data_IF_226843697597
#
_entry.id   IF_226843697597
#
_cell.length_a   1.000
_cell.length_b   1.000
_cell.length_c   1.000
_cell.angle_alpha   90.00
_cell.angle_beta   90.00
_cell.angle_gamma   90.00
#
_symmetry.space_group_name_H-M   'P 1'
#
loop_
_entity.id
_entity.type
_entity.pdbx_description
1 polymer ?
#
# COMPACT_ATOMS: atom_id res chain seq x y z
N UNK A 1 -23.69 10.76 -19.25
CA UNK A 1 -23.02 10.50 -17.40
C UNK A 1 -22.26 11.76 -16.92
N UNK A 2 -22.37 12.27 -16.14
CA UNK A 2 -21.40 12.80 -15.30
C UNK A 2 -19.94 11.95 -14.91
N UNK A 3 -18.97 12.24 -14.95
CA UNK A 3 -17.72 11.15 -14.94
C UNK A 3 -17.80 11.47 -13.16
N UNK A 4 -17.13 10.62 -12.97
CA UNK A 4 -17.04 11.03 -10.96
C UNK A 4 -16.08 11.81 -10.95
N UNK A 5 -15.12 12.15 -11.51
CA UNK A 5 -14.58 13.45 -11.60
C UNK A 5 -15.46 14.90 -11.11
N UNK A 6 -16.57 14.91 -11.64
CA UNK A 6 -17.97 16.13 -11.41
C UNK A 6 -18.24 15.55 -9.93
N UNK A 7 -17.92 15.20 -9.14
CA UNK A 7 -18.34 14.90 -8.35
C UNK A 7 -17.27 14.77 -6.57
N UNK A 8 -16.28 14.89 -7.19
CA UNK A 8 -14.92 15.33 -6.07
C UNK A 8 -15.07 16.53 -5.72
N UNK A 9 -15.41 16.76 -4.72
CA UNK A 9 -15.02 18.42 -4.10
C UNK A 9 -13.64 18.28 -4.19
N UNK A 10 -13.41 19.52 -3.09
CA UNK A 10 -11.79 20.16 -3.22
C UNK A 10 -11.31 19.26 -2.12
N UNK A 11 -12.39 18.95 -1.28
CA UNK A 11 -11.55 18.35 0.03
C UNK A 11 -12.08 16.82 -0.22
N UNK A 12 -11.94 15.69 -1.41
CA UNK A 12 -11.64 14.38 -1.63
C UNK A 12 -10.78 14.57 -2.98
N UNK A 13 -9.55 13.73 -1.68
CA UNK A 13 -8.25 13.05 -2.52
C UNK A 13 -8.28 11.53 -3.23
N UNK A 14 -8.13 11.40 -4.28
CA UNK A 14 -8.18 10.39 -5.42
C UNK A 14 -6.65 9.63 -4.58
N UNK A 15 -6.74 9.05 -4.43
CA UNK A 15 -5.21 8.11 -3.84
C UNK A 15 -5.64 6.64 -4.69
N UNK A 16 -4.31 6.18 -4.98
CA UNK A 16 -4.37 4.68 -5.82
C UNK A 16 -4.11 3.96 -4.21
N UNK A 17 -4.81 2.61 -4.49
CA UNK A 17 -4.93 1.38 -3.47
C UNK A 17 -3.55 0.95 -3.14
N UNK A 18 -2.86 1.15 -1.94
CA UNK A 18 -2.01 -0.12 -1.27
C UNK A 18 -1.67 -1.75 -2.02
N UNK A 19 -3.03 -1.90 -1.71
CA UNK A 19 -3.28 -3.84 -2.07
C UNK A 19 -3.18 -3.89 -3.39
N UNK A 20 -3.92 -3.06 -3.78
CA UNK A 20 -3.67 -3.26 -6.10
C UNK A 20 -1.96 -2.65 -6.18
N UNK A 21 -1.58 -1.97 -5.32
CA UNK A 21 0.18 -1.72 -5.59
C UNK A 21 0.72 -3.18 -5.50
N UNK A 22 0.64 -3.64 -4.43
CA UNK A 22 1.11 -4.55 -3.71
C UNK A 22 1.09 -5.98 -4.54
N UNK A 23 0.13 -5.93 -4.87
CA UNK A 23 -0.87 -7.46 -5.86
C UNK A 23 -0.35 -7.23 -7.18
N UNK A 24 0.05 -5.65 -7.78
CA UNK A 24 0.68 -5.55 -9.10
C UNK A 24 1.94 -5.98 -9.03
N UNK A 25 3.06 -5.80 -7.93
CA UNK A 25 4.11 -5.93 -7.64
C UNK A 25 4.19 -7.73 -8.02
N UNK A 26 3.31 -8.49 -7.25
CA UNK A 26 3.66 -9.72 -6.81
C UNK A 26 3.25 -10.08 -7.97
N UNK A 27 2.36 -10.05 -8.63
CA UNK A 27 2.08 -10.54 -10.18
C UNK A 27 2.80 -10.58 -10.78
N UNK A 28 3.65 -9.32 -11.30
CA UNK A 28 4.87 -9.27 -12.03
C UNK A 28 5.99 -9.63 -11.55
N UNK A 29 6.26 -9.74 -10.14
CA UNK A 29 7.34 -10.50 -9.95
C UNK A 29 7.21 -12.10 -10.19
N UNK A 30 6.39 -12.75 -10.03
CA UNK A 30 5.85 -14.10 -10.22
C UNK A 30 6.47 -14.39 -11.69
N UNK A 31 6.25 -13.23 -12.50
CA UNK A 31 6.32 -13.57 -14.17
C UNK A 31 7.65 -13.25 -14.83
N UNK A 32 8.42 -12.34 -13.60
CA UNK A 32 9.70 -11.61 -14.36
C UNK A 32 10.66 -11.92 -13.42
N UNK A 33 10.67 -12.73 -12.54
CA UNK A 33 11.85 -13.22 -11.57
C UNK A 33 11.61 -14.47 -11.21
N UNK A 34 12.65 -15.69 -10.55
CA UNK A 34 12.22 -17.01 -10.14
C UNK A 34 12.43 -16.40 -8.37
N UNK A 35 11.58 -17.22 -8.29
CA UNK A 35 10.78 -16.95 -6.67
C UNK A 35 12.02 -17.19 -6.52
N UNK A 36 12.51 -18.06 -6.12
CA UNK A 36 14.18 -18.90 -4.87
C UNK A 36 15.02 -17.68 -5.07
N UNK A 37 15.19 -16.96 -6.06
CA UNK A 37 15.99 -15.92 -6.41
C UNK A 37 16.38 -15.17 -5.26
N UNK A 38 17.05 -15.11 -4.15
CA UNK A 38 17.39 -14.27 -3.10
C UNK A 38 17.45 -12.86 -3.20
N UNK A 39 18.39 -12.26 -4.30
CA UNK A 39 18.29 -10.73 -5.42
C UNK A 39 17.20 -10.71 -5.70
N UNK A 40 16.20 -11.23 -6.31
CA UNK A 40 14.69 -10.43 -7.08
C UNK A 40 14.27 -10.66 -5.17
N UNK A 41 13.98 -11.36 -4.53
CA UNK A 41 13.30 -11.22 -3.03
C UNK A 41 12.87 -10.14 -2.66
N UNK A 42 14.99 -9.88 -2.68
CA UNK A 42 14.96 -8.23 -1.68
C UNK A 42 14.69 -7.23 -2.64
N UNK A 43 14.68 -7.03 -3.68
CA UNK A 43 14.36 -6.11 -4.59
C UNK A 43 12.71 -6.35 -4.50
N UNK A 44 11.74 -6.79 -4.59
CA UNK A 44 10.35 -7.07 -3.79
C UNK A 44 9.83 -6.52 -2.49
N UNK A 45 10.72 -6.77 -1.67
CA UNK A 45 10.78 -6.28 -0.20
C UNK A 45 10.69 -4.92 -0.21
N UNK A 46 11.96 -4.33 -0.84
CA UNK A 46 11.93 -2.60 -1.14
C UNK A 46 11.17 -2.09 -1.65
N UNK A 47 10.52 -2.52 -3.09
CA UNK A 47 9.54 -1.80 -4.01
C UNK A 47 8.37 -1.91 -2.90
N UNK A 48 7.85 -2.80 -2.13
CA UNK A 48 6.38 -2.78 -1.50
C UNK A 48 7.23 -1.75 -0.61
N UNK A 49 7.70 -1.57 -0.31
CA UNK A 49 8.00 -0.22 0.76
C UNK A 49 7.88 1.14 0.33
N UNK A 50 7.86 1.28 -0.63
CA UNK A 50 8.01 2.44 -1.45
C UNK A 50 6.44 3.44 -1.09
N UNK A 51 5.27 2.81 -0.85
CA UNK A 51 4.24 3.90 -0.30
C UNK A 51 4.89 4.53 0.68
N UNK A 52 5.71 4.35 1.62
CA UNK A 52 6.20 4.70 2.42
C UNK A 52 7.05 5.33 2.87
N UNK A 53 7.71 5.58 1.69
CA UNK A 53 9.02 6.90 1.94
C UNK A 53 8.92 7.85 1.45
N UNK A 54 9.84 9.25 2.00
CA UNK A 54 9.77 10.45 1.25
C UNK A 54 10.04 10.29 -0.11
N UNK A 55 9.61 11.42 -0.64
CA UNK A 55 10.03 11.86 -2.39
C UNK A 55 11.75 11.41 -2.50
N UNK A 56 12.05 12.01 -1.40
CA UNK A 56 13.86 12.06 -1.65
C UNK A 56 14.27 10.68 -1.49
N UNK A 57 13.38 9.47 -0.87
CA UNK A 57 14.05 8.18 -0.34
C UNK A 57 14.01 7.18 -1.70
N UNK A 58 12.74 7.50 -2.34
CA UNK A 58 11.97 7.37 -3.34
C UNK A 58 12.52 7.35 -4.46
N UNK A 59 13.32 8.20 -4.98
CA UNK A 59 13.94 8.99 -5.65
C UNK A 59 15.66 8.43 -5.48
N UNK A 60 16.09 8.01 -4.64
CA UNK A 60 17.48 7.39 -4.18
C UNK A 60 16.90 5.72 -4.89
N UNK A 61 16.08 4.86 -4.41
CA UNK A 61 15.68 3.98 -4.87
C UNK A 61 15.11 3.59 -6.37
N UNK A 62 14.97 4.73 -7.22
CA UNK A 62 14.73 4.86 -8.44
C UNK A 62 15.99 4.97 -9.12
N UNK A 63 16.73 5.53 -8.60
CA UNK A 63 18.50 5.81 -8.82
C UNK A 63 18.82 4.28 -8.89
N UNK A 64 19.00 3.55 -8.05
CA UNK A 64 19.11 2.28 -7.94
C UNK A 64 18.97 1.47 -8.86
N UNK A 65 17.39 1.50 -9.11
CA UNK A 65 17.00 0.41 -9.81
C UNK A 65 17.43 0.89 -11.43
N UNK A 66 17.69 2.29 -11.72
CA UNK A 66 18.25 2.19 -12.78
C UNK A 66 19.30 2.01 -13.64
N UNK A 67 20.29 1.80 -12.37
CA UNK A 67 21.79 1.00 -12.73
C UNK A 67 21.93 -0.09 -13.13
N UNK A 68 20.55 -1.33 -13.12
CA UNK A 68 20.30 -2.60 -12.90
C UNK A 68 19.03 -3.00 -13.80
N UNK A 69 18.28 -1.72 -14.42
CA UNK A 69 17.54 -2.00 -15.28
C UNK A 69 17.77 -2.68 -16.69
N UNK A 70 19.00 -3.24 -17.03
CA UNK A 70 19.50 -3.19 -18.24
C UNK A 70 19.47 -5.17 -18.43
N UNK A 71 19.33 -5.36 -16.56
CA UNK A 71 19.86 -6.93 -16.53
C UNK A 71 18.96 -7.34 -15.62
N UNK A 72 18.08 -6.97 -15.19
CA UNK A 72 16.78 -7.41 -14.17
C UNK A 72 15.66 -6.61 -15.12
N UNK A 73 14.54 -7.51 -15.26
CA UNK A 73 13.31 -6.90 -16.44
C UNK A 73 11.97 -6.41 -15.30
N UNK A 74 12.47 -7.02 -14.14
CA UNK A 74 11.79 -6.54 -12.85
C UNK A 74 11.92 -5.52 -12.38
N UNK A 75 13.04 -4.62 -12.28
CA UNK A 75 13.52 -3.07 -11.91
C UNK A 75 12.87 -2.16 -13.04
N UNK A 76 13.36 -3.12 -14.75
CA UNK A 76 12.96 -2.65 -15.55
C UNK A 76 11.62 -1.85 -15.77
N UNK A 77 10.52 -3.18 -15.24
CA UNK A 77 8.77 -2.62 -15.31
C UNK A 77 9.05 -1.96 -14.15
N UNK A 78 9.05 -2.42 -13.36
CA UNK A 78 8.92 -0.98 -11.72
C UNK A 78 9.77 0.46 -12.29
N UNK A 79 9.92 0.90 -12.75
CA UNK A 79 10.68 2.06 -13.47
C UNK A 79 9.59 2.76 -14.57
N UNK A 80 9.04 1.86 -15.20
CA UNK A 80 8.58 2.21 -16.56
C UNK A 80 7.05 2.34 -16.34
N UNK A 81 6.43 1.98 -14.91
CA UNK A 81 5.47 1.71 -14.74
C UNK A 81 5.00 2.56 -13.50
N UNK A 82 6.34 2.52 -12.28
CA UNK A 82 5.97 3.50 -11.14
C UNK A 82 6.71 4.23 -10.96
N UNK A 83 7.83 4.47 -11.68
CA UNK A 83 9.40 4.97 -11.45
C UNK A 83 8.74 7.02 -11.27
N UNK A 84 7.45 7.32 -12.58
CA UNK A 84 7.25 8.56 -12.56
C UNK A 84 5.77 9.00 -11.56
N UNK A 85 5.40 7.99 -11.17
CA UNK A 85 4.15 8.01 -10.53
C UNK A 85 4.08 8.10 -8.81
N UNK A 86 4.98 8.68 -8.28
CA UNK A 86 5.31 8.90 -6.87
C UNK A 86 4.12 9.66 -5.93
N UNK A 87 3.16 10.14 -6.66
CA UNK A 87 2.07 10.87 -6.41
C UNK A 87 0.39 10.30 -5.87
N UNK A 88 1.19 8.95 -7.19
CA UNK A 88 -0.24 8.14 -7.07
C UNK A 88 0.26 6.58 -5.52
N UNK A 89 1.11 6.44 -5.50
CA UNK A 89 2.14 5.44 -4.55
C UNK A 89 1.74 5.69 -3.29
N UNK A 90 2.40 7.58 -3.02
CA UNK A 90 2.49 8.14 -1.76
C UNK A 90 1.58 9.07 -1.47
N UNK A 91 0.25 8.45 -1.19
CA UNK A 91 -1.25 9.30 -0.66
C UNK A 91 -1.59 9.13 0.52
N UNK A 92 -0.90 7.89 1.04
CA UNK A 92 -1.57 7.11 2.23
C UNK A 92 -0.95 7.69 3.39
N UNK A 93 -1.63 8.31 4.30
CA UNK A 93 -1.29 8.62 5.86
C UNK A 93 -1.14 6.78 6.25
N UNK A 94 -0.29 6.86 6.98
CA UNK A 94 -0.10 5.97 7.95
C UNK A 94 -1.37 5.69 8.66
N UNK A 95 -1.72 6.74 9.11
CA UNK A 95 -2.89 7.19 10.04
C UNK A 95 -4.50 6.75 9.40
N UNK A 96 -4.20 6.06 8.17
CA UNK A 96 -5.59 5.83 6.73
C UNK A 96 -6.23 4.53 6.88
N UNK A 97 -5.24 3.72 7.57
CA UNK A 97 -4.99 1.89 8.06
C UNK A 97 -5.73 1.36 6.42
N UNK A 98 -5.63 1.97 5.45
CA UNK A 98 -5.80 1.46 3.77
C UNK A 98 -4.88 0.12 3.63
N UNK A 99 -4.33 -0.44 4.61
CA UNK A 99 -3.15 -1.46 4.13
C UNK A 99 -4.05 -3.23 4.01
N UNK A 100 -4.82 -3.03 4.72
CA UNK A 100 -5.71 -4.37 4.56
C UNK A 100 -6.60 -4.68 3.20
N UNK A 101 -6.51 -5.41 3.15
CA UNK A 101 -8.09 -5.88 2.16
C UNK A 101 -8.99 -6.28 2.76
N UNK A 102 -8.32 -6.93 4.32
CA UNK A 102 -9.46 -7.41 5.04
C UNK A 102 -11.04 -6.80 4.72
N UNK A 103 -11.18 -5.87 4.60
CA UNK A 103 -12.72 -5.08 4.23
C UNK A 103 -13.15 -5.31 3.05
N UNK A 104 -12.40 -5.15 2.58
CA UNK A 104 -13.03 -5.88 0.44
C UNK A 104 -13.14 -7.49 0.34
N UNK A 105 -12.42 -8.44 1.07
CA UNK A 105 -12.46 -9.14 1.11
C UNK A 105 -13.51 -10.12 1.85
N UNK A 106 -13.77 -9.67 3.29
CA UNK A 106 -14.74 -9.69 4.12
C UNK A 106 -15.91 -9.25 3.52
N UNK A 107 -15.96 -8.21 2.91
CA UNK A 107 -17.29 -7.38 1.89
C UNK A 107 -17.91 -8.52 0.55
N UNK A 108 -16.78 -9.06 -0.16
CA UNK A 108 -16.73 -10.12 -1.09
C UNK A 108 -17.15 -11.21 -0.61
N UNK A 109 -16.51 -11.53 0.39
CA UNK A 109 -16.68 -13.31 0.84
C UNK A 109 -18.50 -12.98 1.73
N UNK A 110 -19.20 -12.46 2.37
CA UNK A 110 -20.21 -12.11 2.50
C UNK A 110 -21.28 -11.87 1.66
N UNK A 111 -20.92 -11.14 0.75
CA UNK A 111 -21.41 -10.80 -0.61
C UNK A 111 -21.64 -12.23 -1.30
N UNK A 112 -20.33 -12.63 -1.78
CA UNK A 112 -20.67 -13.86 -2.34
C UNK A 112 -21.10 -15.29 -1.32
N UNK A 113 -21.08 -15.24 0.28
CA UNK A 113 -22.15 -16.33 0.70
C UNK A 113 -23.24 -16.23 0.57
N UNK A 114 -23.92 -14.72 -0.23
CA UNK A 114 -25.25 -14.50 -0.34
C UNK A 114 -25.88 -14.48 -1.80
N UNK A 115 -24.78 -14.34 -2.59
CA UNK A 115 -25.11 -14.68 -4.05
C UNK A 115 -25.51 -16.42 -4.31
N UNK A 116 -26.77 -16.85 -4.62
CA UNK A 116 -27.21 -18.14 -5.12
C UNK A 116 -27.32 -18.71 -5.97
N UNK A 117 -27.38 -17.43 -7.14
CA UNK A 117 -26.97 -17.79 -8.37
C UNK A 117 -25.99 -16.88 -9.06
N UNK A 118 -25.05 -17.61 -10.20
CA UNK A 118 -24.01 -16.89 -10.84
C UNK A 118 -24.70 -15.62 -11.40
N UNK A 119 -26.05 -15.76 -12.06
CA UNK A 119 -26.59 -14.43 -12.56
C UNK A 119 -28.04 -13.72 -12.06
N UNK A 120 -27.71 -12.74 -11.03
CA UNK A 120 -28.97 -12.46 -9.89
C UNK A 120 -29.40 -11.47 -10.97
N UNK A 121 -31.28 -11.77 -10.78
CA UNK A 121 -31.67 -10.36 -11.68
C UNK A 121 -31.59 -9.14 -10.55
N UNK A 122 -31.91 -7.85 -11.50
CA UNK A 122 -31.53 -6.47 -10.53
C UNK A 122 -31.89 -6.91 -9.24
N UNK A 123 -33.31 -6.99 -9.10
CA UNK A 123 -34.18 -7.22 -7.82
C UNK A 123 -33.84 -8.46 -7.04
N UNK A 124 -33.24 -9.83 -7.12
CA UNK A 124 -32.52 -10.23 -6.54
C UNK A 124 -31.28 -9.57 -5.75
N UNK A 125 -30.01 -8.84 -6.95
CA UNK A 125 -29.17 -7.74 -6.14
C UNK A 125 -29.48 -7.16 -5.39
N UNK A 126 -30.36 -6.32 -5.78
CA UNK A 126 -30.82 -5.63 -4.80
C UNK A 126 -30.98 -6.19 -2.88
N UNK A 127 -31.88 -6.97 -3.23
CA UNK A 127 -32.12 -7.96 -1.81
C UNK A 127 -30.64 -8.46 -0.96
N UNK A 128 -30.14 -8.83 -2.10
CA UNK A 128 -28.66 -9.23 -1.82
C UNK A 128 -27.79 -8.52 -0.81
N UNK A 129 -27.76 -7.38 -1.32
CA UNK A 129 -27.24 -5.76 -0.86
C UNK A 129 -27.96 -5.65 0.44
N UNK A 130 -28.94 -5.66 0.15
CA UNK A 130 -29.29 -5.30 1.55
C UNK A 130 -29.56 -6.25 3.24
N UNK A 131 -29.43 -7.51 2.91
CA UNK A 131 -28.71 -8.90 3.67
C UNK A 131 -26.99 -8.34 4.10
N UNK A 132 -26.23 -8.05 2.92
CA UNK A 132 -24.89 -7.75 3.53
C UNK A 132 -24.65 -6.46 3.80
N UNK A 133 -25.58 -5.26 3.83
CA UNK A 133 -25.61 -4.12 4.36
C UNK A 133 -26.34 -4.58 6.52
N UNK A 134 -27.36 -5.05 6.31
CA UNK A 134 -27.40 -5.51 7.83
C UNK A 134 -26.71 -6.48 8.35
N UNK A 135 -25.85 -7.37 7.85
CA UNK A 135 -24.66 -7.65 8.06
C UNK A 135 -23.85 -7.07 9.17
N UNK A 136 -23.40 -5.74 8.00
CA UNK A 136 -22.28 -4.99 8.48
C UNK A 136 -22.67 -3.62 9.76
N UNK A 137 -23.66 -3.25 9.59
CA UNK A 137 -24.51 -2.61 10.43
C UNK A 137 -24.41 -2.92 11.73
N UNK A 138 -24.51 -4.44 11.70
CA UNK A 138 -24.51 -5.22 13.20
C UNK A 138 -23.04 -5.34 13.77
N UNK A 139 -22.30 -5.46 12.80
CA UNK A 139 -20.63 -5.88 13.08
C UNK A 139 -19.88 -4.33 13.70
N UNK A 140 -20.41 -3.02 12.82
CA UNK A 140 -20.21 -1.70 13.46
C UNK A 140 -20.26 -1.13 14.80
N UNK A 141 -21.75 -1.71 15.05
CA UNK A 141 -22.54 -1.25 16.06
C UNK A 141 -21.64 -2.51 17.62
N UNK A 142 -21.07 -3.47 17.02
CA UNK A 142 -20.38 -4.44 17.89
C UNK A 142 -18.85 -3.47 18.37
N UNK A 143 -18.47 -3.31 17.19
CA UNK A 143 -17.12 -2.87 17.54
C UNK A 143 -16.88 -1.55 18.10
N UNK A 144 -18.13 -0.41 17.90
CA UNK A 144 -18.11 0.67 18.88
C UNK A 144 -17.89 0.23 20.52
N UNK A 145 -18.12 -1.01 20.78
CA UNK A 145 -17.64 -1.14 22.18
C UNK A 145 -16.45 -2.14 22.29
N UNK A 146 -15.40 -2.06 21.71
CA UNK A 146 -14.29 -2.37 21.74
C UNK A 146 -12.80 -1.06 21.31
N UNK A 147 -12.29 -0.70 21.88
CA UNK A 147 -10.63 0.18 21.89
C UNK A 147 -9.93 -0.48 21.30
N UNK A 148 -9.71 -0.94 19.95
CA UNK A 148 -9.03 -1.08 19.27
C UNK A 148 -7.73 0.03 19.18
N UNK A 149 -6.30 -0.49 19.51
CA UNK A 149 -5.39 0.00 19.22
C UNK A 149 -4.19 -0.49 18.39
N UNK A 150 -5.05 -0.48 17.17
CA UNK A 150 -3.84 -0.99 15.82
C UNK A 150 -2.87 -0.02 15.51
N UNK A 151 -3.24 1.39 15.97
CA UNK A 151 -2.21 2.80 15.26
C UNK A 151 -0.73 2.38 15.64
N UNK A 152 -0.16 1.31 16.15
CA UNK A 152 0.96 1.03 16.22
C UNK A 152 2.05 -0.16 15.16
N UNK A 153 0.92 -0.48 14.67
CA UNK A 153 1.37 -2.57 13.94
C UNK A 153 2.33 -2.27 12.51
N UNK A 154 2.35 -0.67 11.88
CA UNK A 154 2.13 -0.32 10.51
C UNK A 154 3.31 0.92 10.16
N UNK A 155 4.23 1.48 10.90
CA UNK A 155 4.98 2.20 10.64
C UNK A 155 6.56 1.53 10.62
N UNK A 156 7.15 1.54 9.46
CA UNK A 156 8.48 0.93 9.08
C UNK A 156 9.22 2.27 9.45
N UNK A 157 10.40 2.28 10.21
CA UNK A 157 11.29 3.27 10.32
C UNK A 157 12.38 3.16 9.05
N UNK A 158 12.91 4.59 9.00
CA UNK A 158 13.30 4.97 7.99
C UNK A 158 14.92 3.72 8.43
N UNK A 159 15.53 3.88 9.29
CA UNK A 159 16.46 3.31 9.63
C UNK A 159 16.34 1.89 9.17
N UNK A 160 15.02 1.09 9.40
CA UNK A 160 14.67 -0.15 9.06
C UNK A 160 14.55 -0.31 7.05
N UNK A 161 14.32 1.02 6.78
CA UNK A 161 14.51 0.93 5.23
C UNK A 161 15.80 1.34 4.06
N UNK A 162 16.60 1.85 5.05
CA UNK A 162 18.36 1.67 5.07
C UNK A 162 18.95 0.16 5.15
N UNK A 163 18.23 -0.32 6.07
CA UNK A 163 18.55 -1.99 6.31
C UNK A 163 18.45 -2.62 5.28
N UNK A 164 17.13 -2.60 4.42
CA UNK A 164 16.63 -3.23 3.20
C UNK A 164 17.63 -2.92 2.12
N UNK A 165 17.79 -1.50 2.03
CA UNK A 165 18.44 -0.97 0.84
C UNK A 165 19.71 -1.33 0.66
N UNK A 166 20.46 -1.06 2.19
CA UNK A 166 21.78 -1.86 2.00
C UNK A 166 22.01 -3.43 1.47
N UNK A 167 20.81 -4.29 2.10
CA UNK A 167 21.55 -5.62 1.71
C UNK A 167 20.65 -5.47 0.32
N UNK A 168 19.70 -5.03 -0.12
CA UNK A 168 19.40 -4.94 -1.60
C UNK A 168 20.96 -4.16 -2.47
N UNK A 169 21.37 -3.00 -2.02
CA UNK A 169 22.71 -2.56 -2.52
C UNK A 169 23.45 -3.88 -2.84
N UNK A 170 24.21 -4.79 -1.82
CA UNK A 170 25.29 -5.72 -1.58
C UNK A 170 24.41 -6.94 -2.41
N UNK A 171 23.58 -7.46 -2.49
CA UNK A 171 23.03 -8.14 -3.14
C UNK A 171 23.22 -8.06 -4.80
N UNK A 172 23.00 -7.21 -4.88
CA UNK A 172 23.73 -6.48 -6.24
C UNK A 172 24.38 -6.22 -7.00
N UNK A 173 25.76 -5.87 -6.17
CA UNK A 173 27.19 -5.55 -5.92
C UNK A 173 27.16 -4.00 -6.33
N UNK A 174 26.19 -3.23 -6.07
CA UNK A 174 26.05 -2.13 -5.94
C UNK A 174 26.63 -0.98 -5.24
N UNK A 175 27.41 0.14 -5.31
CA UNK A 175 27.39 1.13 -3.99
C UNK A 175 26.26 1.22 -3.33
N UNK A 176 27.07 1.50 -1.94
CA UNK A 176 26.11 1.19 -0.98
C UNK A 176 25.29 2.92 -0.84
N UNK A 177 23.54 2.94 -1.26
CA UNK A 177 23.06 3.66 -0.88
C UNK A 177 22.97 4.39 0.59
N UNK A 178 23.26 5.71 0.89
CA UNK A 178 22.89 6.08 2.26
C UNK A 178 21.89 7.37 2.16
N UNK A 179 20.86 6.86 2.99
CA UNK A 179 19.84 7.99 2.97
C UNK A 179 20.30 9.01 4.21
N UNK A 180 20.32 10.09 3.65
CA UNK A 180 21.07 11.63 4.70
C UNK A 180 20.59 11.66 5.63
N UNK A 181 21.43 11.42 6.55
CA UNK A 181 20.92 11.60 8.47
C UNK A 181 19.67 12.75 8.45
N UNK A 182 20.51 14.22 7.32
CA UNK A 182 19.28 15.31 8.00
C UNK A 182 17.99 14.68 7.41
N UNK A 183 17.62 13.74 6.82
CA UNK A 183 16.26 13.54 6.19
C UNK A 183 15.63 12.42 7.33
N UNK A 184 16.58 11.46 7.50
CA UNK A 184 16.12 10.65 8.54
C UNK A 184 16.00 11.55 10.02
N UNK A 185 16.56 12.68 10.21
CA UNK A 185 16.17 13.73 11.60
C UNK A 185 15.23 14.04 11.40
N UNK A 186 14.67 14.73 9.51
CA UNK A 186 13.56 15.50 9.47
C UNK A 186 12.17 14.27 9.42
N UNK A 187 12.39 13.42 9.34
CA UNK A 187 11.10 12.30 9.33
C UNK A 187 11.43 11.71 10.94
N UNK A 188 12.16 11.73 11.19
CA UNK A 188 12.31 11.10 12.44
C UNK A 188 11.04 11.53 13.77
N UNK A 189 10.67 12.81 13.31
CA UNK A 189 9.69 13.35 14.23
C UNK A 189 8.47 14.08 14.55
N UNK A 190 8.23 13.48 12.53
CA UNK A 190 6.68 14.04 11.90
C UNK A 190 5.63 12.86 12.08
N UNK A 191 5.61 11.89 13.19
CA UNK A 191 4.71 11.27 13.70
C UNK A 191 4.38 10.44 14.87
N UNK A 192 4.79 12.32 15.99
CA UNK A 192 4.87 12.17 17.11
C UNK A 192 3.88 13.47 17.43
N UNK A 193 3.55 13.93 16.52
CA UNK A 193 2.62 15.03 16.33
C UNK A 193 1.09 14.93 15.98
N UNK A 194 0.36 14.64 17.25
CA UNK A 194 -1.04 14.85 17.46
C UNK A 194 -1.72 13.44 18.12
N UNK A 195 -1.73 13.41 19.27
CA UNK A 195 -2.75 12.70 20.32
C UNK A 195 -3.34 14.07 20.35
N UNK A 196 -4.73 14.47 20.38
CA UNK A 196 -5.04 15.29 21.35
C UNK A 196 -5.21 14.80 22.56
N UNK A 197 -4.81 15.15 23.71
CA UNK A 197 -5.14 14.98 25.21
C UNK A 197 -6.63 15.26 24.88
N UNK A 198 -7.86 13.94 24.90
CA UNK A 198 -9.13 14.02 25.11
C UNK A 198 -8.68 14.26 26.68
N UNK A 199 -8.65 15.26 27.35
CA UNK A 199 -9.42 15.49 28.96
C UNK A 199 -10.71 14.82 28.89
N UNK A 200 -10.79 14.03 29.78
CA UNK A 200 -12.11 13.44 30.01
C UNK A 200 -12.76 14.52 31.02
#
# INVERSE_FOLDING_TARGET
MKSIKSKVNDETTVTGCIFHYIAALVKNFKKLCDENDVCAKSLLKLLCACPFVPIEVFEIICKKLDAIKEINDFAKYFLNTWGKKYDVINKLKVSDMIFSNNGVESFNKVLNSHIAFPHPTIYHMIYILLKVDKVYFHRYARQQNDNFDHKKSYFIPLTRIQQELDVFTSNFGLERAEIPSEIIKKHKNHFDLERPIIEI
#
